data_IF_392608164846
#
_entry.id   IF_392608164846
#
_cell.length_a   1.000
_cell.length_b   1.000
_cell.length_c   1.000
_cell.angle_alpha   90.00
_cell.angle_beta   90.00
_cell.angle_gamma   90.00
#
_symmetry.space_group_name_H-M   'P 1'
#
loop_
_entity.id
_entity.type
_entity.pdbx_description
1 polymer ?
#
# COMPACT_ATOMS: atom_id res chain seq x y z
N UNK A 1 -30.93 -8.48 9.60
CA UNK A 1 -30.15 -7.29 9.17
C UNK A 1 -29.85 -6.77 10.32
N UNK A 2 -28.23 -6.87 10.67
CA UNK A 2 -27.87 -5.75 11.44
C UNK A 2 -27.87 -4.57 11.97
N UNK A 3 -28.20 -3.68 13.17
CA UNK A 3 -28.63 -2.38 12.93
C UNK A 3 -27.99 -1.19 11.85
N UNK A 4 -26.61 -1.46 11.97
CA UNK A 4 -25.97 -0.36 10.97
C UNK A 4 -26.44 -0.48 9.45
N UNK A 5 -26.72 -2.21 9.30
CA UNK A 5 -27.80 -2.29 7.56
C UNK A 5 -29.01 -1.48 7.64
N UNK A 6 -29.75 -0.93 8.63
CA UNK A 6 -30.68 -0.37 8.79
C UNK A 6 -30.51 1.34 8.07
N UNK A 7 -29.49 1.95 8.57
CA UNK A 7 -28.77 3.41 8.11
C UNK A 7 -28.79 3.70 6.53
N UNK A 8 -28.07 2.63 6.10
CA UNK A 8 -27.85 2.40 4.67
C UNK A 8 -29.02 2.04 3.52
N UNK A 9 -29.70 1.21 4.32
CA UNK A 9 -30.71 0.21 3.74
C UNK A 9 -31.78 -0.06 4.09
N UNK A 10 -33.01 1.57 4.19
CA UNK A 10 -33.77 1.40 4.98
C UNK A 10 -34.83 0.36 4.92
N UNK A 11 -35.23 0.40 3.64
CA UNK A 11 -36.67 -0.61 3.19
C UNK A 11 -36.15 -1.92 2.68
N UNK A 12 -37.14 -2.31 2.26
CA UNK A 12 -37.23 -4.18 1.42
C UNK A 12 -36.82 -3.84 0.49
N UNK A 13 -37.03 -3.18 0.07
CA UNK A 13 -36.66 -2.14 -1.80
C UNK A 13 -34.97 -1.89 -1.47
N UNK A 14 -34.42 -1.56 -0.86
CA UNK A 14 -33.48 -1.37 -0.85
C UNK A 14 -32.54 -2.96 -0.67
N UNK A 15 -32.76 -3.82 0.56
CA UNK A 15 -32.02 -5.24 0.42
C UNK A 15 -32.51 -5.86 -0.63
N UNK A 16 -33.36 -5.78 -1.72
CA UNK A 16 -33.76 -6.62 -2.36
C UNK A 16 -32.98 -6.05 -3.24
N UNK A 17 -32.72 -4.66 -4.04
CA UNK A 17 -31.72 -4.25 -5.11
C UNK A 17 -30.56 -4.31 -4.69
N UNK A 18 -29.59 -4.50 -3.51
CA UNK A 18 -28.87 -4.96 -2.97
C UNK A 18 -28.07 -5.72 -3.67
N UNK A 19 -29.31 -7.21 -3.46
CA UNK A 19 -28.87 -8.56 -3.00
C UNK A 19 -28.47 -8.53 -4.86
N UNK A 20 -29.90 -7.62 -6.20
CA UNK A 20 -29.43 -7.96 -7.40
C UNK A 20 -28.00 -7.70 -7.66
N UNK A 21 -27.80 -6.32 -7.20
CA UNK A 21 -26.22 -5.72 -7.59
C UNK A 21 -25.35 -7.07 -7.01
N UNK A 22 -25.06 -7.58 -5.91
CA UNK A 22 -24.43 -8.64 -5.46
C UNK A 22 -24.48 -9.41 -6.41
N UNK A 23 -25.26 -9.99 -7.55
CA UNK A 23 -25.40 -10.61 -8.78
C UNK A 23 -24.77 -9.67 -9.77
N UNK A 24 -25.27 -9.21 -10.18
CA UNK A 24 -24.66 -8.24 -11.47
C UNK A 24 -23.51 -7.88 -11.76
N UNK A 25 -22.88 -7.47 -10.62
CA UNK A 25 -21.59 -7.01 -10.05
C UNK A 25 -20.21 -7.80 -10.50
N UNK A 26 -20.76 -9.16 -10.29
CA UNK A 26 -20.41 -9.99 -10.34
C UNK A 26 -19.74 -10.60 -11.86
N UNK A 27 -18.24 -10.66 -12.36
CA UNK A 27 -17.97 -11.06 -14.01
C UNK A 27 -18.41 -12.37 -14.31
N UNK A 28 -19.70 -12.56 -14.23
CA UNK A 28 -19.82 -14.09 -14.45
C UNK A 28 -18.74 -14.35 -16.12
N UNK A 29 -18.34 -14.77 -15.74
CA UNK A 29 -17.02 -15.70 -17.72
C UNK A 29 -17.75 -16.47 -18.24
N UNK A 30 -19.05 -15.75 -19.29
CA UNK A 30 -19.36 -16.13 -20.21
C UNK A 30 -19.37 -16.20 -21.23
N UNK A 31 -18.98 -17.57 -21.91
CA UNK A 31 -18.13 -17.84 -22.79
C UNK A 31 -18.53 -17.73 -24.35
N UNK A 32 -19.55 -16.84 -24.53
CA UNK A 32 -20.00 -16.73 -25.93
C UNK A 32 -19.68 -14.72 -25.59
N UNK A 33 -19.36 -13.95 -25.91
CA UNK A 33 -19.11 -12.06 -26.13
C UNK A 33 -20.30 -11.78 -27.35
N UNK A 34 -21.17 -11.07 -26.87
CA UNK A 34 -21.92 -10.34 -27.96
C UNK A 34 -21.38 -9.53 -28.71
N UNK A 35 -21.95 -9.30 -29.98
CA UNK A 35 -21.66 -8.54 -30.76
C UNK A 35 -21.55 -7.15 -30.50
N UNK A 36 -22.30 -6.26 -29.77
CA UNK A 36 -22.48 -5.07 -29.10
C UNK A 36 -22.26 -4.84 -28.14
N UNK A 37 -21.41 -5.69 -27.28
CA UNK A 37 -21.05 -5.84 -26.10
C UNK A 37 -20.91 -4.38 -25.52
N UNK A 38 -22.14 -4.43 -24.21
CA UNK A 38 -22.14 -2.85 -23.90
C UNK A 38 -21.02 -2.45 -22.53
N UNK A 39 -20.43 -1.33 -22.95
CA UNK A 39 -19.11 -0.97 -22.26
C UNK A 39 -19.32 0.52 -21.45
N UNK A 40 -18.61 0.42 -20.32
CA UNK A 40 -18.75 2.08 -19.56
C UNK A 40 -17.92 2.98 -20.52
N UNK A 41 -17.87 3.76 -21.91
CA UNK A 41 -16.87 3.90 -22.32
C UNK A 41 -17.30 5.72 -22.39
N UNK A 42 -18.50 6.09 -21.92
CA UNK A 42 -18.68 7.77 -21.48
C UNK A 42 -18.35 8.13 -20.45
N UNK A 43 -17.64 9.14 -20.85
CA UNK A 43 -17.17 10.29 -18.98
C UNK A 43 -18.43 10.47 -18.48
N UNK A 44 -19.58 10.36 -19.02
CA UNK A 44 -21.04 11.27 -18.46
C UNK A 44 -20.97 10.43 -17.39
N UNK A 45 -20.77 8.86 -17.31
CA UNK A 45 -21.52 8.17 -16.24
C UNK A 45 -21.05 8.24 -15.08
N UNK A 46 -19.63 8.67 -14.58
CA UNK A 46 -18.95 9.46 -13.85
C UNK A 46 -19.45 10.74 -13.64
N UNK A 47 -21.00 11.38 -13.31
CA UNK A 47 -21.82 12.77 -12.92
C UNK A 47 -22.52 12.50 -11.64
N UNK A 48 -22.46 13.34 -11.17
CA UNK A 48 -23.11 13.56 -9.94
C UNK A 48 -24.49 13.00 -10.00
N UNK A 49 -25.35 12.15 -8.58
CA UNK A 49 -26.15 11.82 -8.51
C UNK A 49 -27.55 11.87 -9.32
N UNK A 50 -27.59 13.22 -9.23
CA UNK A 50 -29.30 14.13 -10.07
C UNK A 50 -29.02 13.45 -11.25
N UNK A 51 -27.99 14.45 -11.62
CA UNK A 51 -27.57 14.17 -13.58
C UNK A 51 -27.58 12.27 -13.87
N UNK A 52 -27.22 11.51 -13.08
CA UNK A 52 -27.52 10.32 -13.35
C UNK A 52 -28.72 9.62 -13.23
N UNK A 53 -29.27 10.43 -12.58
CA UNK A 53 -30.77 9.72 -11.86
C UNK A 53 -31.65 9.77 -13.47
N UNK A 54 -31.05 10.92 -14.09
CA UNK A 54 -32.08 11.31 -15.28
C UNK A 54 -31.54 10.94 -16.84
N UNK A 55 -30.25 10.03 -16.60
CA UNK A 55 -29.45 9.70 -17.57
C UNK A 55 -30.22 8.31 -18.61
N UNK A 56 -30.26 8.34 -19.72
CA UNK A 56 -30.81 7.48 -20.21
C UNK A 56 -30.22 6.01 -20.49
N UNK A 57 -30.18 5.01 -19.95
CA UNK A 57 -29.08 4.32 -19.99
C UNK A 57 -29.66 2.73 -21.01
N UNK A 58 -29.43 3.01 -22.31
CA UNK A 58 -30.02 1.90 -23.29
C UNK A 58 -28.32 1.10 -24.26
N UNK A 59 -28.78 0.30 -23.90
CA UNK A 59 -27.67 -1.01 -24.93
C UNK A 59 -28.46 -2.15 -26.11
N UNK A 60 -28.05 -2.01 -26.81
CA UNK A 60 -28.67 -3.35 -27.79
C UNK A 60 -28.64 -4.49 -27.00
N UNK A 61 -26.96 -4.79 -26.53
CA UNK A 61 -27.45 -5.68 -25.26
C UNK A 61 -28.09 -5.58 -23.58
N UNK A 62 -29.35 -5.73 -24.17
CA UNK A 62 -30.32 -5.97 -22.56
C UNK A 62 -29.62 -6.60 -21.82
N UNK A 63 -29.20 -7.85 -21.92
CA UNK A 63 -28.90 -8.91 -20.91
C UNK A 63 -27.16 -8.23 -20.41
N UNK A 64 -27.14 -7.70 -20.56
CA UNK A 64 -24.97 -7.15 -20.35
C UNK A 64 -25.60 -6.51 -18.61
N UNK A 65 -25.04 -7.30 -17.76
CA UNK A 65 -24.63 -7.07 -16.33
C UNK A 65 -24.17 -6.13 -15.83
N UNK A 66 -23.67 -5.16 -16.78
CA UNK A 66 -22.75 -3.74 -16.66
C UNK A 66 -24.20 -2.67 -16.51
N UNK A 67 -25.02 -3.16 -17.60
CA UNK A 67 -26.25 -2.39 -17.50
C UNK A 67 -27.50 -2.40 -16.66
N UNK A 68 -27.21 -3.70 -16.54
CA UNK A 68 -28.67 -4.25 -15.04
C UNK A 68 -28.33 -3.10 -14.02
N UNK A 69 -26.46 -3.65 -13.22
CA UNK A 69 -26.14 -2.80 -12.48
C UNK A 69 -26.92 -1.11 -12.18
N UNK A 70 -26.18 -0.78 -13.41
CA UNK A 70 -26.68 0.83 -13.43
C UNK A 70 -28.00 0.97 -13.67
N UNK A 71 -28.51 0.50 -14.22
CA UNK A 71 -30.17 0.45 -13.93
C UNK A 71 -30.47 0.53 -12.91
N UNK A 72 -30.13 -0.55 -12.00
CA UNK A 72 -30.25 -0.74 -10.35
C UNK A 72 -29.72 0.64 -9.90
N UNK A 73 -28.64 0.94 -9.86
CA UNK A 73 -27.90 1.91 -8.68
C UNK A 73 -28.56 3.16 -9.56
N UNK A 74 -29.52 3.37 -10.69
CA UNK A 74 -29.98 4.41 -10.97
C UNK A 74 -31.64 4.52 -10.09
N UNK A 75 -32.16 3.11 -10.25
CA UNK A 75 -33.72 3.17 -9.51
C UNK A 75 -33.50 3.51 -7.96
N UNK A 76 -32.30 2.99 -7.12
CA UNK A 76 -32.62 3.32 -6.08
C UNK A 76 -31.71 4.75 -5.42
N UNK A 77 -31.15 5.51 -6.82
CA UNK A 77 -30.73 6.75 -6.98
C UNK A 77 -32.19 7.94 -6.94
N UNK A 78 -32.53 7.58 -8.17
CA UNK A 78 -34.54 8.04 -8.05
C UNK A 78 -35.06 7.92 -6.50
N UNK A 79 -34.98 6.47 -6.40
CA UNK A 79 -35.79 6.61 -4.98
C UNK A 79 -34.96 7.49 -3.31
N UNK A 80 -33.83 7.56 -3.59
CA UNK A 80 -33.40 7.53 -2.41
C UNK A 80 -33.42 9.66 -2.46
N UNK A 81 -33.19 10.27 -3.73
CA UNK A 81 -33.13 11.70 -3.96
C UNK A 81 -34.47 13.04 -3.26
N UNK A 82 -35.35 12.33 -3.15
CA UNK A 82 -35.85 12.73 -2.01
C UNK A 82 -35.91 12.83 -0.77
N UNK A 83 -35.10 11.68 -0.01
CA UNK A 83 -35.27 11.57 1.43
C UNK A 83 -34.81 12.58 2.17
N UNK A 84 -35.20 12.53 3.40
CA UNK A 84 -34.78 13.91 4.45
C UNK A 84 -33.34 13.94 4.46
N UNK A 85 -33.09 12.32 4.87
CA UNK A 85 -31.71 12.49 5.35
C UNK A 85 -30.44 11.78 4.18
N UNK A 86 -29.19 12.32 4.12
CA UNK A 86 -28.73 12.12 3.29
C UNK A 86 -27.88 10.76 2.75
N UNK A 87 -27.83 10.02 3.94
CA UNK A 87 -27.08 8.93 4.17
C UNK A 87 -26.98 7.88 3.26
N UNK A 88 -28.50 7.40 3.09
CA UNK A 88 -28.65 6.43 1.86
C UNK A 88 -28.08 6.76 0.59
N UNK A 89 -28.41 7.49 -0.23
CA UNK A 89 -28.31 8.10 -1.38
C UNK A 89 -26.48 8.59 -1.50
N UNK A 90 -25.73 8.68 -0.68
CA UNK A 90 -25.02 9.24 -0.54
C UNK A 90 -23.61 7.89 0.02
N UNK A 91 -24.08 6.89 0.56
CA UNK A 91 -23.53 5.27 0.44
C UNK A 91 -23.90 4.76 -0.73
N UNK A 92 -24.85 5.01 -1.56
CA UNK A 92 -25.69 4.45 -2.77
C UNK A 92 -24.45 5.18 -3.79
N UNK A 93 -24.23 6.03 -3.94
CA UNK A 93 -23.92 7.07 -4.73
C UNK A 93 -22.18 6.86 -5.10
N UNK A 94 -21.35 6.59 -4.05
CA UNK A 94 -20.30 6.55 -3.56
C UNK A 94 -20.21 4.94 -4.04
N UNK A 95 -20.84 3.76 -3.88
CA UNK A 95 -20.61 2.91 -4.57
C UNK A 95 -20.92 2.60 -5.89
N UNK A 96 -21.63 3.48 -6.26
CA UNK A 96 -21.91 3.77 -7.70
C UNK A 96 -20.98 4.60 -8.53
N UNK A 97 -20.18 5.20 -8.21
CA UNK A 97 -19.49 5.74 -8.36
C UNK A 97 -17.70 5.09 -8.67
N UNK A 98 -17.75 3.92 -7.51
CA UNK A 98 -16.96 3.30 -7.41
C UNK A 98 -17.07 2.07 -8.47
N UNK A 99 -18.31 1.69 -8.59
CA UNK A 99 -18.52 0.43 -9.86
C UNK A 99 -18.66 1.27 -11.41
N UNK A 100 -18.25 2.41 -11.35
CA UNK A 100 -18.10 3.56 -12.97
C UNK A 100 -17.11 3.06 -13.28
N UNK A 101 -15.83 3.50 -11.90
CA UNK A 101 -14.71 3.90 -12.10
C UNK A 101 -13.66 2.56 -12.20
N UNK A 102 -14.34 1.15 -11.62
CA UNK A 102 -13.82 0.06 -11.73
C UNK A 102 -13.85 -0.33 -13.27
N UNK A 103 -14.75 0.15 -13.67
CA UNK A 103 -15.50 -0.93 -15.33
C UNK A 103 -15.36 -0.25 -16.43
N UNK A 104 -14.66 1.64 -16.15
CA UNK A 104 -14.68 2.54 -17.13
C UNK A 104 -13.99 2.03 -18.27
N UNK A 105 -14.08 2.39 -19.58
CA UNK A 105 -13.40 2.26 -20.85
C UNK A 105 -13.22 3.40 -21.24
N UNK A 106 -12.56 4.67 -20.55
CA UNK A 106 -12.04 5.82 -21.16
C UNK A 106 -10.94 6.48 -20.73
N UNK A 107 -10.60 7.34 -21.08
CA UNK A 107 -8.95 8.08 -20.15
C UNK A 107 -9.33 9.30 -19.02
N UNK A 108 -8.47 9.45 -18.15
CA UNK A 108 -8.90 10.44 -16.98
C UNK A 108 -9.49 9.71 -16.49
N UNK A 109 -10.23 8.87 -16.07
CA UNK A 109 -11.03 8.06 -14.94
C UNK A 109 -11.21 8.63 -13.66
N UNK A 110 -9.79 8.93 -13.37
CA UNK A 110 -9.10 9.38 -11.58
C UNK A 110 -9.36 10.75 -11.21
N UNK A 111 -9.28 10.92 -12.34
CA UNK A 111 -9.61 12.66 -12.20
C UNK A 111 -11.00 13.61 -12.25
N UNK A 112 -12.06 12.43 -13.15
CA UNK A 112 -13.09 12.48 -13.15
C UNK A 112 -13.91 12.36 -12.25
N UNK A 113 -13.45 10.92 -11.62
CA UNK A 113 -13.99 10.53 -10.33
C UNK A 113 -13.68 11.48 -8.89
N UNK A 114 -12.61 12.11 -9.15
CA UNK A 114 -12.12 13.07 -7.91
C UNK A 114 -13.06 14.40 -8.63
N UNK A 115 -13.29 14.39 -9.44
CA UNK A 115 -13.76 16.09 -9.67
C UNK A 115 -15.36 15.83 -9.16
N UNK A 116 -15.92 14.51 -9.53
CA UNK A 116 -17.19 14.29 -8.90
C UNK A 116 -17.50 14.12 -7.61
N UNK A 117 -16.56 13.03 -6.63
CA UNK A 117 -16.90 13.45 -5.47
C UNK A 117 -16.21 14.54 -4.73
N UNK A 118 -15.77 15.70 -5.35
CA UNK A 118 -15.56 16.80 -4.65
C UNK A 118 -17.04 17.93 -5.02
N UNK A 119 -17.23 17.33 -6.51
CA UNK A 119 -18.96 17.98 -6.50
C UNK A 119 -19.84 18.12 -5.86
N UNK A 120 -20.18 16.39 -5.38
CA UNK A 120 -21.14 15.83 -4.43
C UNK A 120 -20.72 16.48 -2.77
N UNK A 121 -19.59 16.20 -2.90
CA UNK A 121 -19.38 16.49 -1.11
C UNK A 121 -19.69 18.35 -1.09
N UNK A 122 -19.63 19.30 -1.70
CA UNK A 122 -19.26 20.33 -1.87
C UNK A 122 -21.41 20.93 -1.52
N UNK A 123 -21.92 20.07 -2.08
CA UNK A 123 -23.51 19.93 -1.58
C UNK A 123 -24.04 20.23 -0.26
N UNK A 124 -23.08 19.56 1.09
CA UNK A 124 -23.28 19.11 2.31
C UNK A 124 -22.57 20.46 3.06
N UNK A 125 -23.19 20.34 4.21
CA UNK A 125 -22.32 21.40 4.93
C UNK A 125 -22.27 20.79 6.23
N UNK A 126 -22.54 19.62 6.89
CA UNK A 126 -22.38 18.88 7.25
C UNK A 126 -21.23 18.25 7.47
N UNK A 127 -20.30 18.48 8.47
CA UNK A 127 -19.24 17.27 8.20
C UNK A 127 -19.37 15.93 8.29
N UNK A 128 -20.77 15.28 8.85
CA UNK A 128 -20.75 14.00 8.96
C UNK A 128 -21.28 13.20 7.46
N UNK A 129 -21.68 14.20 6.53
CA UNK A 129 -22.24 13.91 5.39
C UNK A 129 -21.20 14.04 4.17
N UNK A 130 -20.11 14.84 4.71
CA UNK A 130 -19.32 15.25 3.98
C UNK A 130 -18.13 14.18 4.09
N UNK A 131 -17.89 13.80 5.34
CA UNK A 131 -16.57 13.14 5.40
C UNK A 131 -16.68 11.44 4.58
N UNK A 132 -17.80 10.41 4.46
CA UNK A 132 -17.87 9.59 2.92
C UNK A 132 -16.94 10.14 2.21
N UNK A 133 -17.49 10.78 1.10
CA UNK A 133 -16.37 11.40 -0.02
C UNK A 133 -15.42 11.83 0.56
N UNK A 134 -14.74 12.37 1.62
CA UNK A 134 -13.74 12.86 1.89
C UNK A 134 -12.41 11.52 1.88
N UNK A 135 -13.51 10.70 2.51
CA UNK A 135 -12.80 8.96 2.71
C UNK A 135 -12.27 8.36 1.13
N UNK A 136 -13.45 8.81 0.18
CA UNK A 136 -12.96 8.24 -0.81
C UNK A 136 -11.43 8.87 -1.46
N UNK A 137 -11.99 10.15 -1.51
CA UNK A 137 -10.50 10.77 -2.02
C UNK A 137 -9.25 10.60 -1.28
N UNK A 138 -9.04 10.73 -0.26
CA UNK A 138 -8.15 9.86 0.42
C UNK A 138 -7.89 8.54 0.30
N UNK A 139 -8.81 7.93 -0.02
CA UNK A 139 -8.46 6.67 -0.49
C UNK A 139 -7.69 6.72 -1.97
N UNK A 140 -8.16 7.48 -2.83
CA UNK A 140 -8.02 7.67 -4.34
C UNK A 140 -6.44 8.03 -4.22
N UNK A 141 -6.21 9.52 -3.31
CA UNK A 141 -4.80 9.68 -2.95
C UNK A 141 -3.90 8.47 -2.50
N UNK A 142 -4.05 8.07 -1.62
CA UNK A 142 -3.57 6.43 -1.15
C UNK A 142 -3.03 5.60 -2.30
N UNK A 143 -4.25 5.49 -3.26
CA UNK A 143 -3.91 4.70 -4.64
C UNK A 143 -2.48 5.16 -5.30
N UNK A 144 -3.03 6.63 -5.73
CA UNK A 144 -2.25 6.84 -6.24
C UNK A 144 -0.63 7.42 -6.11
N UNK A 145 -0.39 7.69 -4.66
CA UNK A 145 0.42 7.31 -3.68
C UNK A 145 1.49 6.40 -3.48
N UNK A 146 0.81 4.93 -3.66
CA UNK A 146 1.24 3.67 -4.26
C UNK A 146 1.97 3.66 -5.89
N UNK A 147 1.80 4.66 -6.46
CA UNK A 147 2.09 4.12 -8.16
C UNK A 147 3.62 5.18 -8.05
N UNK A 148 3.75 5.76 -6.60
CA UNK A 148 5.04 6.82 -7.24
C UNK A 148 6.06 6.00 -7.52
N UNK A 149 6.56 6.73 -8.62
CA UNK A 149 8.36 6.33 -8.72
C UNK A 149 9.19 7.21 -8.99
N UNK A 150 10.20 7.46 -9.26
CA UNK A 150 10.91 8.67 -10.08
C UNK A 150 10.78 9.19 -11.23
N UNK A 151 9.91 8.35 -12.15
CA UNK A 151 9.43 8.38 -13.05
C UNK A 151 7.87 9.21 -12.93
N UNK A 152 7.01 9.34 -11.85
CA UNK A 152 6.06 9.76 -11.56
C UNK A 152 5.97 10.59 -10.43
N UNK A 153 6.11 11.82 -10.44
CA UNK A 153 6.97 12.54 -9.23
C UNK A 153 5.45 13.17 -8.53
N UNK A 154 4.46 13.45 -9.59
CA UNK A 154 3.29 14.20 -9.24
C UNK A 154 2.41 12.74 -7.82
N UNK A 155 3.02 12.03 -8.38
CA UNK A 155 2.24 11.02 -7.18
C UNK A 155 3.00 11.05 -5.61
N UNK A 156 4.15 11.88 -5.43
CA UNK A 156 5.17 11.43 -4.07
C UNK A 156 4.15 12.04 -3.17
N UNK A 157 3.64 12.91 -3.22
CA UNK A 157 3.09 14.08 -1.94
C UNK A 157 1.68 13.00 -1.72
N UNK A 158 0.82 12.11 -2.27
CA UNK A 158 -0.01 11.69 -2.11
C UNK A 158 -0.60 11.15 -1.11
N UNK A 159 0.48 10.43 -0.44
CA UNK A 159 0.60 9.69 1.00
C UNK A 159 0.19 10.65 2.56
N UNK A 160 0.86 11.73 1.83
CA UNK A 160 0.86 13.00 3.07
C UNK A 160 -0.75 13.51 2.70
N UNK A 161 -0.89 13.87 1.61
CA UNK A 161 -2.98 14.43 1.22
C UNK A 161 -3.43 13.49 1.83
N UNK A 162 -3.59 11.85 1.87
CA UNK A 162 -4.25 11.71 2.13
C UNK A 162 -4.20 11.19 3.76
N UNK A 163 -3.38 11.31 4.54
CA UNK A 163 -3.12 11.50 6.06
C UNK A 163 -3.80 12.85 6.52
N UNK A 164 -3.57 13.94 5.54
CA UNK A 164 -4.20 15.23 6.12
C UNK A 164 -5.96 15.07 5.83
N UNK A 165 -6.35 14.15 5.17
CA UNK A 165 -7.68 14.40 4.59
C UNK A 165 -8.18 13.29 6.20
N UNK A 166 -7.55 12.11 6.55
CA UNK A 166 -8.18 11.49 7.01
C UNK A 166 -8.27 12.01 8.31
N UNK A 167 -6.87 12.85 9.16
CA UNK A 167 -7.03 13.75 10.22
C UNK A 167 -7.93 14.86 10.03
N UNK A 168 -8.38 15.42 9.42
CA UNK A 168 -9.18 15.93 9.34
C UNK A 168 -10.92 15.53 9.45
N UNK A 169 -11.11 14.43 8.54
CA UNK A 169 -11.98 13.88 9.16
C UNK A 169 -12.66 12.96 10.57
N UNK A 170 -11.36 12.54 10.89
CA UNK A 170 -11.63 12.08 12.28
C UNK A 170 -11.68 13.09 13.50
N UNK A 171 -11.19 14.58 12.88
CA UNK A 171 -11.16 15.59 13.73
C UNK A 171 -13.25 16.22 14.23
N UNK A 172 -13.64 16.12 13.05
CA UNK A 172 -14.44 17.10 12.81
C UNK A 172 -15.68 16.22 12.43
N UNK A 173 -15.26 14.79 12.33
CA UNK A 173 -16.56 13.50 11.94
C UNK A 173 -16.66 12.33 12.81
N UNK A 174 -16.28 12.40 14.04
CA UNK A 174 -15.14 11.40 14.59
C UNK A 174 -15.97 10.04 15.27
N UNK A 175 -17.52 9.74 14.70
CA UNK A 175 -18.54 8.92 14.87
C UNK A 175 -19.02 8.14 13.80
N UNK A 176 -18.47 8.85 12.64
CA UNK A 176 -18.71 8.05 11.26
C UNK A 176 -18.17 6.95 11.02
N UNK A 177 -18.35 6.41 10.50
CA UNK A 177 -17.50 4.61 9.60
C UNK A 177 -16.37 5.43 8.59
N UNK A 178 -16.69 6.43 8.18
CA UNK A 178 -15.55 7.21 7.31
C UNK A 178 -13.96 7.51 8.48
N UNK A 179 -14.64 7.98 9.30
CA UNK A 179 -13.50 8.40 10.49
C UNK A 179 -12.68 7.21 11.33
N UNK A 180 -13.69 5.73 11.57
CA UNK A 180 -13.14 4.79 11.94
C UNK A 180 -12.10 3.88 10.56
N UNK A 181 -12.99 4.57 9.00
CA UNK A 181 -11.82 3.89 7.83
C UNK A 181 -10.59 4.90 7.67
N UNK A 182 -11.06 5.88 8.00
CA UNK A 182 -9.70 6.81 8.15
C UNK A 182 -8.51 6.25 8.97
N UNK A 183 -8.70 6.33 10.36
CA UNK A 183 -8.22 5.60 11.00
C UNK A 183 -7.04 3.93 10.71
N UNK A 184 -8.31 3.49 9.87
CA UNK A 184 -7.48 2.03 9.42
C UNK A 184 -6.31 2.81 8.06
N UNK A 185 -7.09 3.09 7.61
CA UNK A 185 -6.13 3.92 6.27
C UNK A 185 -4.62 4.63 6.76
N UNK A 186 -4.75 5.21 8.15
CA UNK A 186 -3.83 6.03 8.28
C UNK A 186 -2.87 4.96 9.19
N UNK A 187 -3.14 4.22 9.68
CA UNK A 187 -2.39 2.86 10.52
C UNK A 187 -1.63 2.65 9.12
N UNK A 188 -2.04 2.10 8.26
CA UNK A 188 -1.22 1.39 6.62
C UNK A 188 -0.40 2.67 6.26
N UNK A 189 -0.75 3.50 5.98
CA UNK A 189 0.52 4.51 5.73
C UNK A 189 1.35 5.05 6.54
N UNK A 190 1.28 5.00 7.85
CA UNK A 190 1.80 5.28 8.65
C UNK A 190 2.69 4.01 9.36
N UNK A 191 2.33 2.52 8.63
CA UNK A 191 3.21 1.37 8.57
C UNK A 191 4.32 1.62 8.71
N UNK A 192 5.40 1.17 9.59
CA UNK A 192 7.31 1.11 9.83
C UNK A 192 7.47 0.13 8.82
N UNK A 193 8.41 -0.13 8.12
CA UNK A 193 8.94 -1.26 7.36
C UNK A 193 10.61 -0.44 7.41
N UNK A 194 11.51 -1.94 7.49
CA UNK A 194 12.78 -1.85 7.74
C UNK A 194 12.99 -3.00 7.23
N UNK A 195 14.13 -3.35 5.99
CA UNK A 195 14.89 -3.76 5.38
C UNK A 195 16.17 -3.62 5.33
N UNK A 196 17.76 -4.25 5.46
CA UNK A 196 18.57 -4.42 5.53
C UNK A 196 19.54 -5.34 4.47
N UNK A 197 20.23 -4.70 3.91
CA UNK A 197 20.92 -4.95 2.84
C UNK A 197 22.54 -4.73 2.83
N UNK A 198 23.62 -5.61 2.64
CA UNK A 198 24.75 -5.35 2.19
C UNK A 198 25.70 -6.53 1.71
N UNK A 199 26.74 -6.12 1.28
CA UNK A 199 27.78 -7.44 1.03
C UNK A 199 27.78 -8.38 1.55
N UNK A 200 28.22 -10.22 1.04
CA UNK A 200 28.02 -11.22 1.72
C UNK A 200 29.51 -11.14 2.15
N UNK A 201 30.59 -10.39 1.91
CA UNK A 201 32.14 -10.40 1.64
C UNK A 201 32.68 -8.88 1.87
N UNK A 202 33.23 -8.35 2.71
CA UNK A 202 33.79 -7.11 2.64
C UNK A 202 34.83 -6.61 2.82
N UNK A 203 36.03 -5.57 2.37
CA UNK A 203 37.46 -6.12 2.75
C UNK A 203 37.69 -5.60 4.38
N UNK A 204 39.14 -5.82 4.33
CA UNK A 204 39.38 -5.85 6.01
C UNK A 204 40.01 -4.57 6.27
N UNK A 205 39.51 -3.90 7.42
CA UNK A 205 40.01 -2.87 7.99
C UNK A 205 39.33 -1.44 6.94
N UNK A 206 38.24 -1.69 5.83
CA UNK A 206 37.84 -0.44 4.96
C UNK A 206 36.88 -0.25 5.34
N UNK A 207 35.98 0.85 5.51
CA UNK A 207 34.80 1.31 5.57
C UNK A 207 34.03 0.59 4.71
N UNK A 208 32.49 0.19 4.64
CA UNK A 208 32.28 -0.59 4.32
C UNK A 208 30.58 0.07 4.17
N UNK A 209 29.41 -0.21 3.26
CA UNK A 209 27.91 -0.15 3.27
C UNK A 209 27.18 -0.47 4.02
N UNK A 210 25.80 -0.38 4.04
CA UNK A 210 24.71 -1.43 4.05
C UNK A 210 23.51 -0.45 3.64
N UNK A 211 22.87 -1.11 2.71
CA UNK A 211 21.60 -0.18 2.06
C UNK A 211 20.67 -0.52 3.35
N UNK A 212 20.16 0.72 3.47
CA UNK A 212 18.60 0.18 4.30
C UNK A 212 17.29 0.78 3.35
N UNK A 213 16.72 0.27 3.49
CA UNK A 213 15.31 0.25 2.91
C UNK A 213 14.27 0.68 4.14
N UNK A 214 13.88 1.78 4.42
CA UNK A 214 13.16 2.14 5.16
C UNK A 214 11.65 2.87 5.23
N UNK A 215 10.89 3.31 6.07
CA UNK A 215 9.48 3.83 5.36
C UNK A 215 9.02 4.38 7.47
N UNK A 216 9.10 5.20 7.29
CA UNK A 216 8.67 6.14 8.69
C UNK A 216 8.86 5.90 9.76
N UNK A 217 10.40 6.27 9.71
CA UNK A 217 11.52 5.37 10.47
C UNK A 217 12.47 6.81 10.71
N UNK A 218 12.75 7.31 12.43
CA UNK A 218 13.39 8.35 12.35
C UNK A 218 15.44 8.15 12.17
N UNK A 219 15.21 7.14 12.69
CA UNK A 219 16.64 6.56 13.53
C UNK A 219 16.68 5.30 13.31
N UNK A 220 17.89 4.60 13.26
CA UNK A 220 18.22 3.17 13.75
C UNK A 220 19.36 3.21 14.62
N UNK A 221 19.78 2.34 15.41
CA UNK A 221 20.63 1.36 16.27
C UNK A 221 21.05 0.33 15.78
N UNK A 222 22.43 0.87 15.61
CA UNK A 222 23.15 -0.25 14.70
C UNK A 222 24.09 -1.13 15.71
N UNK A 223 23.92 -2.26 15.55
CA UNK A 223 24.93 -3.12 16.08
C UNK A 223 25.82 -4.08 15.67
N UNK A 224 27.08 -4.42 15.63
CA UNK A 224 27.84 -5.05 15.05
C UNK A 224 27.82 -6.38 15.81
N UNK A 225 27.87 -7.81 15.88
CA UNK A 225 28.63 -8.34 16.84
C UNK A 225 29.43 -9.70 16.15
N UNK A 226 30.16 -10.45 16.81
CA UNK A 226 30.94 -11.12 16.28
C UNK A 226 30.32 -12.70 15.99
N UNK A 227 30.96 -13.06 15.13
CA UNK A 227 29.68 -14.37 14.75
C UNK A 227 30.16 -15.53 13.75
N UNK A 228 29.94 -16.80 14.98
CA UNK A 228 30.65 -17.80 14.46
C UNK A 228 29.32 -18.26 13.23
N UNK A 229 29.95 -19.44 12.43
CA UNK A 229 29.08 -20.47 11.48
C UNK A 229 28.44 -20.97 12.69
N UNK A 230 28.63 -21.75 13.93
CA UNK A 230 27.95 -22.23 14.18
C UNK A 230 26.47 -21.34 15.00
N UNK A 231 26.81 -20.18 15.00
CA UNK A 231 25.41 -19.04 15.51
C UNK A 231 25.01 -19.08 14.41
N UNK A 232 25.39 -19.12 13.09
CA UNK A 232 24.98 -18.97 12.19
C UNK A 232 23.63 -20.27 11.73
N UNK A 233 24.13 -21.00 11.60
CA UNK A 233 23.72 -22.43 11.85
C UNK A 233 22.31 -22.51 12.59
N UNK A 234 22.68 -21.87 13.85
CA UNK A 234 21.77 -22.06 14.90
C UNK A 234 20.20 -20.57 14.25
N UNK A 235 20.59 -19.62 14.03
CA UNK A 235 20.20 -18.59 13.13
C UNK A 235 19.24 -18.97 11.92
N UNK A 236 19.79 -19.37 11.50
CA UNK A 236 18.80 -20.57 9.65
C UNK A 236 17.58 -21.25 10.89
N UNK A 237 17.46 -21.82 12.04
CA UNK A 237 16.86 -22.99 12.70
C UNK A 237 15.93 -21.89 13.19
N UNK A 238 15.79 -20.65 13.37
CA UNK A 238 15.21 -19.52 13.72
C UNK A 238 14.42 -18.57 13.35
N UNK A 239 13.15 -19.29 13.35
CA UNK A 239 12.24 -18.52 12.20
C UNK A 239 11.52 -17.14 13.21
N UNK A 240 11.25 -17.29 14.47
CA UNK A 240 10.70 -16.65 15.55
C UNK A 240 11.85 -15.49 15.81
N UNK A 241 11.27 -13.98 15.25
CA UNK A 241 11.79 -12.66 15.62
C UNK A 241 12.30 -12.69 17.04
N UNK A 242 11.65 -12.65 18.33
CA UNK A 242 11.78 -12.54 19.44
C UNK A 242 12.93 -13.69 19.90
N UNK A 243 13.25 -15.18 18.99
CA UNK A 243 13.88 -15.92 19.80
C UNK A 243 15.62 -15.31 18.78
N UNK A 244 15.35 -14.60 17.39
CA UNK A 244 16.40 -14.13 16.80
C UNK A 244 17.20 -12.96 17.59
N UNK A 245 15.95 -12.26 18.11
CA UNK A 245 16.27 -10.71 19.61
C UNK A 245 17.77 -11.75 20.50
N UNK A 246 16.89 -12.70 20.78
CA UNK A 246 17.76 -13.21 22.25
C UNK A 246 18.62 -13.65 22.00
N UNK A 247 19.04 -14.48 20.70
CA UNK A 247 20.51 -14.75 20.25
C UNK A 247 21.45 -13.51 19.90
N UNK A 248 20.72 -12.25 19.07
CA UNK A 248 21.58 -11.62 19.15
C UNK A 248 22.09 -10.82 20.31
N UNK A 249 21.23 -10.46 21.37
CA UNK A 249 21.46 -10.39 22.84
C UNK A 249 22.39 -10.31 23.47
N UNK A 250 22.86 -11.69 23.08
CA UNK A 250 23.44 -13.13 23.95
C UNK A 250 25.11 -13.06 23.32
N UNK A 251 25.12 -12.15 22.23
CA UNK A 251 26.20 -11.96 21.19
C UNK A 251 26.83 -10.95 22.31
N UNK A 252 28.31 -10.86 22.00
CA UNK A 252 29.28 -9.97 21.78
C UNK A 252 29.55 -9.12 20.98
N UNK A 253 29.17 -7.70 21.71
CA UNK A 253 29.09 -6.66 20.69
C UNK A 253 30.97 -5.97 20.36
N UNK A 254 30.93 -5.75 18.97
CA UNK A 254 32.21 -5.72 18.70
C UNK A 254 32.00 -4.20 18.19
N UNK A 255 31.21 -3.34 17.66
CA UNK A 255 30.44 -1.98 17.38
C UNK A 255 29.32 -1.60 17.14
N UNK A 256 29.20 -0.31 17.96
CA UNK A 256 27.52 -0.12 18.25
C UNK A 256 27.40 1.66 17.85
N UNK A 257 26.39 2.06 17.20
CA UNK A 257 26.00 3.25 16.97
C UNK A 257 24.90 3.90 16.76
N UNK A 258 24.08 4.95 16.44
CA UNK A 258 22.87 5.56 16.14
C UNK A 258 23.00 6.12 14.73
N UNK A 259 22.10 5.85 13.75
CA UNK A 259 22.07 6.52 12.37
C UNK A 259 20.69 7.07 12.60
N UNK A 260 20.81 9.11 11.83
CA UNK A 260 19.24 9.61 11.43
C UNK A 260 19.42 8.94 10.22
N UNK A 261 18.02 8.76 10.14
CA UNK A 261 17.63 8.46 8.30
C UNK A 261 16.50 9.49 8.02
N UNK A 262 17.17 10.05 6.70
CA UNK A 262 16.86 11.45 6.18
C UNK A 262 14.58 11.33 5.65
N UNK A 263 13.75 12.35 5.96
CA UNK A 263 12.77 11.86 6.30
C UNK A 263 12.29 13.22 5.47
N UNK A 264 11.53 13.01 4.32
CA UNK A 264 11.08 13.85 3.60
C UNK A 264 9.46 14.37 4.19
N UNK A 265 8.91 14.08 4.87
CA UNK A 265 7.63 13.43 5.04
C UNK A 265 6.51 13.28 4.47
N UNK A 266 6.90 12.62 3.22
CA UNK A 266 5.71 12.10 2.09
C UNK A 266 4.95 10.94 2.62
N UNK A 267 5.72 9.98 3.49
CA UNK A 267 5.43 8.88 3.36
C UNK A 267 5.59 7.44 3.07
N UNK A 268 6.99 7.30 2.02
CA UNK A 268 7.20 7.06 0.59
C UNK A 268 7.68 6.06 1.31
N UNK A 269 8.41 4.77 0.56
CA UNK A 269 9.77 3.97 1.25
C UNK A 269 10.90 4.88 0.36
N UNK A 270 11.39 4.96 1.48
CA UNK A 270 12.90 5.64 1.12
C UNK A 270 14.36 4.57 0.93
N UNK A 271 15.27 4.86 0.32
CA UNK A 271 16.38 3.93 0.17
C UNK A 271 17.98 5.24 1.11
N UNK A 272 18.63 4.52 1.55
CA UNK A 272 19.85 5.29 2.39
C UNK A 272 21.17 4.28 2.38
N UNK A 273 22.09 4.42 2.10
CA UNK A 273 23.15 4.20 2.97
C UNK A 273 23.86 4.32 3.68
N UNK A 274 24.17 3.17 5.05
CA UNK A 274 24.56 3.92 6.32
C UNK A 274 26.12 3.24 6.63
N UNK A 275 27.13 4.04 6.45
CA UNK A 275 28.52 3.55 6.45
C UNK A 275 28.99 2.39 7.75
N UNK A 276 29.25 1.41 7.52
CA UNK A 276 29.67 0.38 8.47
C UNK A 276 31.39 0.64 8.84
N UNK A 277 31.75 0.53 9.93
CA UNK A 277 32.73 0.90 10.32
C UNK A 277 33.78 -0.48 9.70
N UNK A 278 35.40 0.08 9.94
CA UNK A 278 36.25 -0.59 9.63
C UNK A 278 36.13 -2.24 10.64
N UNK A 279 36.21 -3.26 9.89
CA UNK A 279 36.35 -4.09 10.85
C UNK A 279 37.78 -5.17 10.79
N UNK A 280 37.98 -5.95 11.76
CA UNK A 280 38.87 -6.68 11.74
C UNK A 280 38.34 -8.08 10.77
N UNK A 281 39.14 -9.33 10.11
CA UNK A 281 38.84 -10.04 9.53
C UNK A 281 38.41 -10.84 10.78
N UNK A 282 36.89 -11.64 9.86
CA UNK A 282 35.93 -12.21 11.21
C UNK A 282 34.59 -12.77 10.10
N UNK A 283 33.76 -12.88 10.94
CA UNK A 283 32.25 -13.43 10.43
C UNK A 283 32.14 -12.89 11.38
N UNK A 284 30.59 -11.48 10.72
CA UNK A 284 29.85 -10.59 11.96
C UNK A 284 28.21 -10.48 11.24
N UNK A 285 27.72 -9.69 12.24
CA UNK A 285 26.00 -9.56 12.35
C UNK A 285 26.05 -8.56 12.62
N UNK A 286 25.46 -8.00 11.43
CA UNK A 286 24.86 -6.62 11.56
C UNK A 286 23.41 -6.38 11.85
N UNK A 287 23.07 -6.03 12.90
CA UNK A 287 21.67 -5.31 13.09
C UNK A 287 21.64 -4.07 13.50
N UNK A 288 20.42 -3.64 12.81
CA UNK A 288 19.46 -2.46 12.81
C UNK A 288 18.62 -2.49 13.25
N UNK A 289 18.02 -1.42 14.29
CA UNK A 289 17.25 -1.73 14.89
C UNK A 289 16.50 -0.55 15.44
N UNK A 290 14.98 -0.28 15.27
CA UNK A 290 14.25 0.58 16.17
C UNK A 290 13.48 -0.16 17.60
N UNK A 291 12.61 -1.16 17.49
CA UNK A 291 13.00 -1.47 18.43
C UNK A 291 12.50 -3.26 18.69
N UNK A 292 12.23 -3.54 19.49
CA UNK A 292 11.81 -5.03 19.55
C UNK A 292 11.24 -5.78 18.45
N UNK A 293 10.19 -5.14 17.50
CA UNK A 293 9.92 -5.52 16.74
C UNK A 293 10.02 -5.36 15.32
N UNK A 294 10.95 -3.50 15.16
CA UNK A 294 10.94 -3.67 14.20
C UNK A 294 12.85 -3.66 14.00
N UNK A 295 13.42 -4.22 13.62
CA UNK A 295 14.71 -4.75 13.20
C UNK A 295 14.75 -5.74 11.82
N UNK A 296 15.85 -5.17 11.45
CA UNK A 296 16.53 -5.79 10.00
C UNK A 296 17.98 -6.19 10.46
N UNK A 297 18.19 -7.54 9.76
CA UNK A 297 19.71 -8.17 10.27
C UNK A 297 20.31 -8.53 8.77
N UNK A 298 21.68 -8.18 8.78
CA UNK A 298 22.81 -8.88 7.65
C UNK A 298 24.12 -9.74 8.34
N UNK A 299 24.10 -11.17 8.30
CA UNK A 299 25.31 -11.67 8.47
C UNK A 299 26.30 -11.36 6.89
N UNK A 300 27.69 -11.21 7.44
CA UNK A 300 28.70 -10.81 6.32
C UNK A 300 29.82 -11.28 7.07
N UNK A 301 30.97 -11.52 6.02
CA UNK A 301 32.41 -12.05 6.49
C UNK A 301 33.40 -10.86 6.08
N UNK A 302 34.05 -10.43 6.55
CA UNK A 302 35.59 -9.20 6.69
C UNK A 302 36.74 -10.30 6.26
N UNK A 303 36.64 -10.53 4.73
CA UNK A 303 38.03 -10.96 4.07
C UNK A 303 38.75 -10.30 3.22
N UNK A 304 39.87 -10.52 3.28
CA UNK A 304 41.11 -10.47 1.89
C UNK A 304 40.84 -10.98 0.72
N UNK A 305 40.24 -12.27 0.95
CA UNK A 305 40.84 -13.24 0.11
C UNK A 305 39.41 -13.25 -0.98
N UNK A 306 39.35 -13.13 -2.04
CA UNK A 306 38.23 -14.02 -3.11
C UNK A 306 38.67 -15.03 -3.49
N UNK A 307 37.58 -16.27 -4.23
CA UNK A 307 37.84 -17.34 -4.51
C UNK A 307 36.68 -17.55 -5.94
N UNK A 308 37.42 -17.90 -6.80
CA UNK A 308 36.25 -18.27 -7.66
C UNK A 308 36.75 -19.67 -8.75
N UNK A 309 35.83 -20.63 -8.55
CA UNK A 309 35.53 -22.07 -8.91
C UNK A 309 34.99 -22.08 -10.48
N UNK A 310 36.05 -22.49 -11.16
CA UNK A 310 35.72 -23.22 -12.88
C UNK A 310 35.72 -24.42 -12.31
N UNK A 311 34.63 -25.21 -13.22
CA UNK A 311 34.79 -26.45 -13.89
C UNK A 311 35.19 -26.85 -14.85
N UNK A 312 35.62 -27.44 -15.08
CA UNK A 312 35.89 -27.89 -16.58
C UNK A 312 36.25 -29.25 -16.81
N UNK A 313 35.55 -29.80 -17.58
CA UNK A 313 35.60 -31.44 -18.11
C UNK A 313 35.76 -32.14 -16.63
N UNK A 314 36.75 -33.06 -16.16
CA UNK A 314 36.81 -33.55 -15.28
C UNK A 314 37.57 -33.48 -13.92
N UNK A 315 37.80 -31.61 -14.06
CA UNK A 315 38.58 -31.12 -13.45
C UNK A 315 37.92 -29.71 -12.63
N UNK A 316 38.24 -29.40 -11.16
CA UNK A 316 37.54 -27.90 -10.51
C UNK A 316 38.62 -27.16 -9.96
N UNK A 317 39.13 -26.04 -10.55
CA UNK A 317 39.56 -25.11 -10.59
C UNK A 317 39.28 -24.31 -9.54
N UNK A 318 40.00 -23.97 -8.42
CA UNK A 318 40.04 -22.78 -7.15
C UNK A 318 41.41 -22.00 -7.23
N UNK A 319 41.14 -20.67 -7.42
CA UNK A 319 41.73 -19.38 -7.57
C UNK A 319 41.27 -18.47 -6.39
N UNK A 320 42.29 -18.28 -5.82
CA UNK A 320 42.56 -17.22 -4.63
C UNK A 320 42.74 -16.14 -4.95
N UNK A 321 42.34 -15.13 -4.81
CA UNK A 321 43.18 -14.07 -4.73
C UNK A 321 42.98 -12.90 -3.88
N UNK A 322 43.87 -11.68 -3.71
CA UNK A 322 43.24 -10.60 -3.25
C UNK A 322 41.99 -10.10 -4.04
N UNK A 323 41.01 -10.01 -2.67
CA UNK A 323 40.09 -8.95 -2.68
C UNK A 323 39.92 -7.60 -3.60
N UNK A 324 41.11 -6.78 -2.87
CA UNK A 324 41.06 -5.55 -3.09
C UNK A 324 42.14 -5.19 -4.69
N UNK A 325 42.44 -6.01 -4.84
CA UNK A 325 43.74 -5.80 -5.73
C UNK A 325 43.69 -6.86 -7.27
N UNK A 326 43.13 -7.73 -6.88
CA UNK A 326 42.77 -9.18 -7.60
C UNK A 326 43.90 -9.86 -7.85
N UNK A 327 45.24 -9.46 -7.54
CA UNK A 327 46.53 -10.40 -7.76
C UNK A 327 46.20 -11.38 -6.87
N UNK A 328 46.78 -12.59 -7.48
CA UNK A 328 47.16 -14.13 -6.74
C UNK A 328 47.65 -14.25 -5.69
#
# INVERSE_FOLDING_TARGET
IKEESREFHPTLYDFLSHNALNFYQTDESSITQPAYKFEIDNPDYLCQAEMFSKMVLTSEDSTSTLLQALKIYQNLTQFHLNDKSPEALTQLNIERLRFVKQNARFDAVDSLYLETLQNEKNKFNDPNNIAPYDFEIAYLYYQQGRQYTEETPEHRWKLKEAIEICNRVMANAPKTTAAKNCESLKMQIEQVSLQVQAENFIPVQQHSRVLVTYKNLPSLEFKIYEFSKNQEKKLNEIYDKKEQLKLFNSLKIQEQWTATLPNEGDFQLHTTEVVLPQLPHGTYLVLAKQDNDTFGFKTLQVTSISMTKTDVQDTVIYQFLDRTSGVA
#
